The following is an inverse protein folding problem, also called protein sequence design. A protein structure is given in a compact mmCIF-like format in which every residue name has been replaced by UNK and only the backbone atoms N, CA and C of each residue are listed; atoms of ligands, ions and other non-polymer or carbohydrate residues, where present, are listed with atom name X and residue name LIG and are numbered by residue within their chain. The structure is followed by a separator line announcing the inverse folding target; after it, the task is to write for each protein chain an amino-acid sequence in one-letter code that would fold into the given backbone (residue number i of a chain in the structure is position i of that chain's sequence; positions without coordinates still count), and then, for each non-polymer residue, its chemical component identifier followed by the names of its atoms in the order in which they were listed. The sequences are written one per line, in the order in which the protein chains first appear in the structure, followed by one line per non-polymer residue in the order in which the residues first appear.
data_IF_492447741003
#
_entry.id   IF_492447741003
#
_cell.length_a   1.000
_cell.length_b   1.000
_cell.length_c   1.000
_cell.angle_alpha   90.00
_cell.angle_beta   90.00
_cell.angle_gamma   90.00
#
_symmetry.space_group_name_H-M   'P 1'
#
loop_
_entity.id
_entity.type
_entity.pdbx_description
1 polymer ?
#
# COMPACT_ATOMS: atom_id res chain seq x y z
N UNK A 1 -11.28 -47.44 -21.15
CA UNK A 1 -12.21 -46.55 -20.02
C UNK A 1 -11.11 -45.96 -18.83
N UNK A 2 -10.15 -46.19 -18.53
CA UNK A 2 -8.92 -45.46 -17.76
C UNK A 2 -7.71 -45.18 -17.52
N UNK A 3 -8.27 -43.82 -18.63
CA UNK A 3 -7.07 -42.95 -19.19
C UNK A 3 -7.40 -41.91 -18.34
N UNK A 4 -8.78 -41.11 -18.48
CA UNK A 4 -8.91 -39.89 -18.12
C UNK A 4 -9.09 -39.78 -16.36
N UNK A 5 -9.55 -40.45 -15.64
CA UNK A 5 -9.03 -40.76 -14.49
C UNK A 5 -7.90 -40.31 -13.68
N UNK A 6 -7.18 -40.93 -14.56
CA UNK A 6 -5.68 -40.65 -13.95
C UNK A 6 -4.88 -39.31 -13.57
N UNK A 7 -5.89 -38.81 -15.01
CA UNK A 7 -5.16 -37.26 -15.61
C UNK A 7 -5.78 -36.49 -14.45
N UNK A 8 -6.89 -36.44 -14.33
CA UNK A 8 -7.33 -35.02 -13.57
C UNK A 8 -7.22 -35.58 -11.93
N UNK A 9 -6.88 -36.52 -11.80
CA UNK A 9 -6.28 -36.55 -9.85
C UNK A 9 -4.43 -35.78 -10.15
N UNK A 10 -4.00 -36.12 -11.11
CA UNK A 10 -2.76 -35.64 -11.10
C UNK A 10 -3.03 -33.82 -11.09
N UNK A 11 -3.98 -33.17 -11.95
CA UNK A 11 -4.60 -31.95 -11.92
C UNK A 11 -4.67 -31.36 -10.37
N UNK A 12 -5.43 -32.37 -10.42
CA UNK A 12 -6.29 -31.57 -8.71
C UNK A 12 -4.83 -31.64 -7.56
N UNK A 13 -3.77 -32.47 -7.21
CA UNK A 13 -2.41 -32.45 -6.57
C UNK A 13 -1.55 -31.18 -6.99
N UNK A 14 -1.95 -31.06 -8.63
CA UNK A 14 -0.81 -29.92 -8.33
C UNK A 14 -1.30 -28.48 -8.58
N UNK A 15 -2.49 -28.57 -8.65
CA UNK A 15 -3.22 -26.81 -8.55
C UNK A 15 -3.43 -26.86 -6.58
N UNK A 16 -3.60 -27.50 -6.40
CA UNK A 16 -3.77 -27.85 -4.60
C UNK A 16 -2.09 -27.53 -3.99
N UNK A 17 -0.81 -28.04 -4.54
CA UNK A 17 0.22 -27.56 -4.61
C UNK A 17 0.65 -25.76 -4.85
N UNK A 18 0.01 -25.70 -6.10
CA UNK A 18 0.40 -24.19 -6.41
C UNK A 18 -0.98 -23.28 -5.18
N UNK A 19 -1.49 -23.75 -5.12
CA UNK A 19 -2.33 -22.74 -4.06
C UNK A 19 -1.61 -22.81 -2.65
N UNK A 20 -0.81 -23.78 -2.15
CA UNK A 20 -0.15 -23.79 -1.16
C UNK A 20 0.48 -23.03 -1.15
N UNK A 21 1.77 -23.17 -2.32
CA UNK A 21 2.92 -22.28 -2.67
C UNK A 21 2.39 -20.81 -2.54
N UNK A 22 1.53 -20.45 -2.93
CA UNK A 22 0.83 -19.11 -3.06
C UNK A 22 0.31 -18.81 -1.60
N UNK A 23 -0.01 -19.92 -0.69
CA UNK A 23 -0.44 -19.36 0.61
C UNK A 23 1.12 -19.23 1.65
N UNK A 24 2.17 -19.89 1.33
CA UNK A 24 3.08 -20.23 1.65
C UNK A 24 3.97 -18.50 1.83
N UNK A 25 3.79 -18.01 0.29
CA UNK A 25 4.31 -16.57 0.00
C UNK A 25 3.84 -15.60 0.90
N UNK A 26 2.20 -15.76 1.02
CA UNK A 26 1.63 -14.72 2.00
C UNK A 26 2.26 -14.65 3.65
N UNK A 27 2.91 -16.33 4.14
CA UNK A 27 3.01 -16.38 5.38
C UNK A 27 4.20 -15.64 5.00
N UNK A 28 5.47 -15.47 4.59
CA UNK A 28 6.52 -15.31 4.64
C UNK A 28 6.55 -13.48 4.39
N UNK A 29 5.78 -13.26 4.21
CA UNK A 29 5.66 -11.99 3.77
C UNK A 29 5.14 -11.25 5.04
N UNK A 30 4.44 -12.10 5.66
CA UNK A 30 4.00 -11.78 7.63
C UNK A 30 5.00 -12.35 8.74
N UNK A 31 6.35 -13.11 8.40
CA UNK A 31 7.24 -13.50 9.17
C UNK A 31 7.90 -12.16 10.09
N UNK A 32 7.75 -11.27 9.57
CA UNK A 32 8.72 -9.92 9.80
C UNK A 32 7.50 -9.54 11.37
N UNK A 33 6.32 -9.62 11.27
CA UNK A 33 5.29 -9.30 12.43
C UNK A 33 5.78 -10.47 13.54
N UNK A 34 6.22 -11.70 13.71
CA UNK A 34 6.37 -12.88 14.34
C UNK A 34 8.39 -12.59 14.98
N UNK A 35 9.36 -12.43 14.28
CA UNK A 35 10.41 -12.05 13.88
C UNK A 35 10.31 -11.01 15.19
N UNK A 36 9.70 -10.20 15.41
CA UNK A 36 8.95 -8.88 16.01
C UNK A 36 8.44 -9.03 17.31
N UNK A 37 8.03 -9.76 17.49
CA UNK A 37 7.56 -10.56 18.91
C UNK A 37 8.26 -11.32 19.60
N UNK A 38 9.10 -12.27 18.53
CA UNK A 38 10.43 -12.97 19.42
C UNK A 38 11.42 -12.01 19.99
N UNK A 39 11.76 -10.81 19.10
CA UNK A 39 12.69 -9.53 19.83
C UNK A 39 12.02 -8.97 21.25
N UNK A 40 10.44 -8.94 21.25
CA UNK A 40 9.90 -8.40 22.12
C UNK A 40 9.95 -9.20 23.57
N UNK A 41 9.65 -10.71 23.32
CA UNK A 41 9.96 -11.19 25.01
C UNK A 41 10.95 -11.37 25.17
N UNK A 42 12.36 -11.29 24.40
CA UNK A 42 13.46 -11.21 24.94
C UNK A 42 14.26 -10.12 25.48
N UNK A 43 12.57 -9.06 25.85
CA UNK A 43 13.79 -7.58 25.63
C UNK A 43 12.88 -7.20 27.31
N UNK A 44 13.72 -6.68 28.32
CA UNK A 44 13.36 -6.79 29.58
C UNK A 44 12.08 -5.18 29.32
N UNK A 45 11.57 -5.33 28.20
CA UNK A 45 10.51 -4.23 28.24
C UNK A 45 9.02 -4.54 28.83
N UNK A 46 8.25 -3.79 29.10
CA UNK A 46 6.91 -3.50 29.35
C UNK A 46 6.06 -3.86 27.72
N UNK A 47 5.38 -4.95 27.56
CA UNK A 47 4.38 -4.93 26.54
C UNK A 47 3.80 -3.30 26.55
N UNK A 48 4.02 -2.91 24.53
CA UNK A 48 3.74 -1.71 24.50
C UNK A 48 1.79 -2.14 24.81
N UNK A 49 0.86 -1.24 25.07
CA UNK A 49 -0.72 -1.28 25.15
C UNK A 49 -0.92 -1.88 23.62
N UNK A 50 -1.67 -2.86 23.87
CA UNK A 50 -3.01 -3.27 22.51
C UNK A 50 -4.19 -2.96 23.21
N UNK A 51 -4.94 -2.23 22.42
CA UNK A 51 -6.28 -1.75 23.03
C UNK A 51 -7.56 -2.97 22.57
N UNK A 52 -6.82 -4.14 21.94
CA UNK A 52 -7.82 -5.39 21.84
C UNK A 52 -6.40 -6.62 21.75
N UNK A 53 -7.23 -7.67 22.02
CA UNK A 53 -6.53 -9.20 21.94
C UNK A 53 -5.76 -9.18 20.15
N UNK A 54 -4.78 -9.67 20.22
CA UNK A 54 -4.28 -10.34 19.61
C UNK A 54 -5.14 -10.62 18.39
N UNK A 55 -5.36 -10.12 16.93
CA UNK A 55 -5.50 -11.06 16.23
C UNK A 55 -4.82 -12.31 15.40
N UNK A 56 -5.58 -13.75 15.99
CA UNK A 56 -5.69 -15.05 15.52
C UNK A 56 -4.98 -14.76 13.37
N UNK A 57 -3.88 -15.54 13.77
CA UNK A 57 -3.19 -15.26 12.11
C UNK A 57 -3.76 -16.29 11.59
N UNK A 58 -4.36 -16.98 11.79
CA UNK A 58 -5.26 -17.78 10.23
C UNK A 58 -6.30 -17.03 9.86
N UNK A 59 -7.08 -16.08 11.15
CA UNK A 59 -7.82 -15.70 10.72
C UNK A 59 -7.94 -14.25 9.91
N UNK A 60 -6.70 -14.10 10.34
CA UNK A 60 -6.21 -12.52 9.76
C UNK A 60 -5.87 -12.56 8.11
N UNK A 61 -5.09 -14.06 7.84
CA UNK A 61 -4.90 -14.28 6.11
C UNK A 61 -5.94 -14.72 5.97
N UNK A 62 -7.20 -14.99 6.16
CA UNK A 62 -8.44 -15.61 5.67
C UNK A 62 -9.21 -14.13 4.91
N UNK A 63 -9.45 -13.26 6.03
CA UNK A 63 -9.81 -11.85 5.64
C UNK A 63 -9.25 -11.36 4.85
N UNK A 64 -8.00 -11.19 4.75
CA UNK A 64 -7.23 -10.23 4.25
C UNK A 64 -7.29 -10.93 2.28
N UNK A 65 -7.17 -12.47 2.25
CA UNK A 65 -7.58 -12.87 1.17
C UNK A 65 -8.61 -13.23 0.55
N UNK A 66 -9.78 -12.95 1.11
CA UNK A 66 -11.35 -12.30 0.73
C UNK A 66 -11.29 -10.62 0.90
N UNK A 67 -10.74 -10.08 1.18
CA UNK A 67 -10.98 -8.58 0.75
C UNK A 67 -10.00 -7.83 -0.69
N UNK A 68 -8.64 -9.03 -0.34
CA UNK A 68 -7.64 -9.20 -1.82
C UNK A 68 -8.92 -9.53 -3.35
N UNK A 69 -9.24 -10.63 -3.01
CA UNK A 69 -10.41 -10.69 -4.26
C UNK A 69 -11.35 -10.07 -4.24
N UNK A 70 -11.85 -9.13 -3.55
CA UNK A 70 -12.89 -7.92 -3.82
C UNK A 70 -12.22 -6.57 -4.27
N UNK A 71 -10.67 -6.55 -3.84
CA UNK A 71 -9.71 -5.59 -4.80
C UNK A 71 -10.02 -5.84 -6.00
N UNK A 72 -9.81 -6.88 -6.61
CA UNK A 72 -9.76 -7.51 -7.72
C UNK A 72 -10.59 -7.33 -8.63
N UNK A 73 -11.99 -7.25 -8.31
CA UNK A 73 -13.14 -7.18 -8.90
C UNK A 73 -13.49 -5.45 -9.02
N UNK A 74 -13.28 -5.02 -8.13
CA UNK A 74 -12.75 -3.43 -7.79
C UNK A 74 -12.14 -2.65 -8.70
N UNK A 75 -10.81 -3.25 -9.01
CA UNK A 75 -9.75 -3.08 -10.51
C UNK A 75 -10.40 -3.39 -11.37
N UNK A 76 -11.13 -4.36 -11.71
CA UNK A 76 -11.90 -4.73 -12.73
C UNK A 76 -13.26 -3.98 -13.64
N UNK A 77 -13.54 -3.70 -12.32
CA UNK A 77 -14.77 -2.28 -12.30
C UNK A 77 -14.33 -1.24 -12.79
N UNK A 78 -13.48 -0.31 -12.25
CA UNK A 78 -12.75 0.48 -12.29
C UNK A 78 -11.92 0.52 -13.63
N UNK A 79 -11.14 -0.42 -14.15
CA UNK A 79 -11.27 -0.50 -15.77
C UNK A 79 -12.90 -0.14 -16.42
N UNK A 80 -13.73 -1.37 -16.15
CA UNK A 80 -14.60 -1.34 -17.34
C UNK A 80 -15.58 0.25 -17.15
N UNK A 81 -15.53 0.96 -16.26
CA UNK A 81 -16.25 2.01 -16.09
C UNK A 81 -15.40 3.16 -16.41
N UNK A 82 -14.21 2.75 -16.49
CA UNK A 82 -13.24 4.30 -17.04
C UNK A 82 -13.28 4.89 -15.46
N UNK A 83 -13.30 4.25 -14.22
CA UNK A 83 -13.18 5.70 -13.24
C UNK A 83 -11.94 5.63 -12.94
N UNK A 84 -11.62 6.83 -12.06
CA UNK A 84 -10.04 7.50 -11.99
C UNK A 84 -10.28 7.61 -10.41
N UNK A 85 -9.39 7.08 -9.57
CA UNK A 85 -9.35 6.35 -8.45
C UNK A 85 -7.73 6.82 -8.04
N UNK A 86 -8.17 8.09 -6.80
CA UNK A 86 -6.85 8.30 -5.93
C UNK A 86 -6.52 8.33 -5.14
N UNK A 87 -5.86 7.37 -4.04
CA UNK A 87 -5.82 7.08 -2.80
C UNK A 87 -4.45 8.01 -2.02
N UNK A 88 -4.69 8.87 -1.07
CA UNK A 88 -3.44 9.37 -0.59
C UNK A 88 -3.05 8.76 0.70
N UNK A 89 -1.97 8.54 1.59
CA UNK A 89 -1.73 7.63 2.66
C UNK A 89 -0.74 8.64 3.22
N UNK A 90 -1.14 9.48 4.10
CA UNK A 90 -0.81 9.97 4.93
C UNK A 90 -0.35 9.85 6.21
N UNK A 91 0.63 10.42 7.38
CA UNK A 91 0.25 9.72 8.58
C UNK A 91 1.61 9.97 9.40
N UNK A 92 1.93 9.58 10.26
CA UNK A 92 3.17 9.15 11.19
C UNK A 92 4.00 8.41 10.75
N UNK A 93 5.25 8.87 10.71
CA UNK A 93 6.38 8.01 10.51
C UNK A 93 6.70 6.37 11.39
N UNK A 94 6.51 5.00 10.48
CA UNK A 94 6.22 3.61 11.23
C UNK A 94 5.01 3.81 11.72
N UNK A 95 3.95 4.37 11.13
CA UNK A 95 2.38 4.18 11.35
C UNK A 95 2.04 2.96 10.12
N UNK A 96 2.52 2.35 9.26
CA UNK A 96 2.21 1.21 8.67
C UNK A 96 1.60 1.41 7.05
N UNK A 97 1.72 3.12 7.19
CA UNK A 97 1.37 3.24 5.32
C UNK A 97 2.17 2.06 4.25
N UNK A 98 2.90 1.88 4.13
CA UNK A 98 3.79 1.03 3.27
C UNK A 98 3.27 -0.40 3.46
N UNK A 99 2.93 -0.98 4.80
CA UNK A 99 2.30 -2.43 4.54
C UNK A 99 1.09 -2.41 4.51
N UNK A 100 -0.10 -1.48 4.07
CA UNK A 100 -1.39 -1.41 3.99
C UNK A 100 -0.92 -1.53 2.50
N UNK A 101 -0.18 -0.40 1.95
CA UNK A 101 -0.11 -0.50 0.58
C UNK A 101 0.45 -1.49 -0.23
N UNK A 102 1.57 -2.33 -0.11
CA UNK A 102 1.45 -3.50 -0.17
C UNK A 102 0.41 -4.63 -0.24
N UNK A 103 -0.37 -4.66 1.20
CA UNK A 103 -1.32 -5.93 1.12
C UNK A 103 -2.45 -5.22 -0.24
N UNK A 104 -3.08 -3.84 -0.41
CA UNK A 104 -3.61 -3.02 -1.56
C UNK A 104 -3.04 -3.56 -2.71
N UNK A 105 -1.75 -3.87 -3.11
CA UNK A 105 -1.27 -3.66 -4.88
C UNK A 105 -0.88 -5.06 -4.86
N UNK A 106 -0.84 -6.10 -3.79
CA UNK A 106 -0.47 -7.73 -3.46
C UNK A 106 -0.47 -8.10 -5.19
N UNK A 107 -1.90 -8.10 -5.22
CA UNK A 107 -2.68 -9.10 -6.25
C UNK A 107 -3.39 -8.32 -7.47
N UNK A 108 -3.12 -6.90 -7.35
CA UNK A 108 -3.77 -5.89 -8.26
C UNK A 108 -2.64 -6.25 -9.74
N UNK A 109 -3.60 -6.12 -10.84
CA UNK A 109 -2.76 -5.24 -12.04
C UNK A 109 -1.47 -4.32 -11.61
N UNK A 110 -0.27 -3.98 -11.77
CA UNK A 110 0.56 -3.10 -11.59
C UNK A 110 0.64 -2.12 -12.84
N UNK A 111 0.16 -2.44 -14.23
CA UNK A 111 -0.51 -1.30 -15.10
C UNK A 111 -1.80 -0.70 -14.61
N UNK A 112 -2.26 -0.94 -14.02
CA UNK A 112 -3.65 -0.25 -14.18
C UNK A 112 -3.76 0.61 -12.34
N UNK A 113 -3.44 0.06 -11.18
CA UNK A 113 -2.94 0.14 -9.76
C UNK A 113 -2.04 0.88 -10.03
N UNK A 114 -0.96 2.08 -9.78
CA UNK A 114 0.26 2.77 -9.88
C UNK A 114 0.34 2.83 -8.29
N UNK A 115 1.21 3.01 -7.80
CA UNK A 115 1.88 3.51 -6.61
C UNK A 115 3.19 4.60 -6.67
N UNK A 116 2.62 5.88 -6.28
CA UNK A 116 3.49 7.13 -6.59
C UNK A 116 3.73 7.30 -5.19
N UNK A 117 5.33 7.21 -5.02
CA UNK A 117 6.33 7.81 -3.78
C UNK A 117 6.98 8.54 -4.44
N UNK A 118 7.26 9.76 -4.45
CA UNK A 118 8.17 10.56 -4.93
C UNK A 118 9.19 11.22 -3.80
N UNK A 119 10.26 11.07 -4.48
CA UNK A 119 11.67 11.91 -3.48
C UNK A 119 11.50 13.51 -3.33
N UNK A 120 12.31 14.10 -2.72
CA UNK A 120 12.34 15.24 -2.60
C UNK A 120 12.42 15.68 -3.48
N UNK A 121 11.78 17.33 -3.52
CA UNK A 121 12.06 18.17 -5.24
C UNK A 121 13.11 18.65 -5.15
N UNK A 122 13.57 18.27 -6.21
CA UNK A 122 14.55 18.87 -7.67
C UNK A 122 14.76 20.20 -7.13
N UNK A 123 15.83 20.49 -7.78
CA UNK A 123 16.03 22.39 -7.87
C UNK A 123 14.55 23.13 -8.51
N UNK A 124 14.47 22.45 -9.56
CA UNK A 124 13.72 22.93 -11.05
C UNK A 124 12.04 22.86 -10.29
N UNK A 125 12.11 21.98 -9.83
CA UNK A 125 10.26 21.39 -9.09
C UNK A 125 10.23 22.40 -7.87
N UNK A 126 10.93 22.63 -7.39
CA UNK A 126 10.74 23.77 -5.92
C UNK A 126 10.37 25.19 -6.52
N UNK A 127 11.08 25.61 -7.86
CA UNK A 127 10.68 26.86 -8.36
C UNK A 127 9.31 26.84 -9.36
N UNK A 128 8.70 25.48 -9.53
CA UNK A 128 7.23 25.14 -10.28
C UNK A 128 6.13 25.67 -9.37
N UNK A 129 4.81 25.33 -9.83
CA UNK A 129 3.57 25.56 -9.18
C UNK A 129 3.70 24.24 -8.15
N UNK A 130 3.46 24.44 -7.03
CA UNK A 130 3.89 23.52 -5.75
C UNK A 130 2.75 21.93 -6.77
N UNK A 131 1.67 22.15 -6.87
CA UNK A 131 0.81 20.49 -7.35
C UNK A 131 1.51 20.05 -8.55
N UNK A 132 2.28 20.38 -9.28
CA UNK A 132 2.53 20.35 -10.66
C UNK A 132 3.30 19.00 -10.59
N UNK A 133 4.23 18.82 -9.72
CA UNK A 133 4.78 17.53 -9.79
C UNK A 133 3.98 16.01 -9.32
N UNK A 134 2.71 16.59 -8.21
CA UNK A 134 1.93 15.58 -8.00
C UNK A 134 0.61 15.46 -8.96
N UNK A 135 0.61 16.22 -10.04
CA UNK A 135 -0.10 16.01 -11.19
C UNK A 135 -0.39 16.10 -12.60
N UNK A 136 1.14 15.65 -12.34
CA UNK A 136 1.76 14.02 -13.74
C UNK A 136 1.46 12.79 -13.61
N UNK A 137 0.93 12.53 -11.82
CA UNK A 137 0.94 11.44 -11.76
C UNK A 137 -0.76 10.99 -11.66
N UNK A 138 -1.35 11.94 -11.86
CA UNK A 138 -2.87 11.73 -11.41
C UNK A 138 -3.75 10.39 -12.52
N UNK A 139 -4.63 10.27 -12.13
CA UNK A 139 -4.85 8.75 -13.36
C UNK A 139 -5.64 8.99 -14.39
N UNK A 140 -5.09 8.34 -15.42
CA UNK A 140 -6.10 8.28 -16.39
C UNK A 140 -7.63 7.15 -16.58
N UNK A 141 -8.30 7.23 -17.27
CA UNK A 141 -9.73 6.64 -17.45
C UNK A 141 -9.29 5.20 -17.01
N UNK A 142 -9.97 4.24 -16.27
CA UNK A 142 -9.40 2.81 -15.31
C UNK A 142 -8.26 3.31 -14.91
N UNK A 143 -7.53 3.90 -14.23
CA UNK A 143 -6.68 3.72 -13.39
C UNK A 143 -6.63 3.65 -12.07
N UNK A 144 -6.44 3.76 -10.75
CA UNK A 144 -5.91 3.76 -9.45
C UNK A 144 -4.66 4.04 -8.87
N UNK A 145 -4.54 4.89 -8.80
CA UNK A 145 -3.02 5.61 -8.18
C UNK A 145 -3.07 5.83 -6.46
N UNK A 146 -2.28 5.66 -5.86
CA UNK A 146 -2.04 4.76 -4.57
C UNK A 146 -0.93 5.98 -4.54
N UNK A 147 -1.33 7.08 -3.45
CA UNK A 147 0.28 7.86 -3.07
C UNK A 147 0.82 7.64 -1.96
N UNK A 148 2.29 6.99 -1.82
CA UNK A 148 2.50 7.34 -0.79
C UNK A 148 3.52 8.55 0.19
N UNK A 149 2.65 9.72 0.56
CA UNK A 149 2.70 10.62 0.71
C UNK A 149 2.54 11.11 -0.19
N UNK A 150 1.60 12.53 -0.08
CA UNK A 150 1.01 13.31 -1.13
C UNK A 150 1.51 15.35 -0.89
N UNK A 151 0.67 15.94 -1.65
CA UNK A 151 1.04 17.16 -1.25
C UNK A 151 0.40 17.60 -0.11
N UNK A 152 0.39 16.99 0.61
CA UNK A 152 0.38 17.29 2.37
C UNK A 152 1.67 17.28 3.29
N UNK A 153 2.76 16.84 2.24
CA UNK A 153 3.93 16.85 3.11
C UNK A 153 4.24 18.41 3.44
N UNK A 154 3.43 19.70 2.41
CA UNK A 154 3.43 21.20 3.16
C UNK A 154 2.80 21.36 4.17
N UNK A 155 1.85 20.60 4.10
CA UNK A 155 1.03 20.62 5.87
C UNK A 155 1.64 19.71 6.92
N UNK A 156 2.97 18.73 6.76
CA UNK A 156 3.15 17.91 7.27
C UNK A 156 4.96 17.88 7.82
N UNK A 157 5.82 17.30 6.83
CA UNK A 157 7.04 17.63 6.87
C UNK A 157 7.69 18.83 6.57
N UNK A 158 7.22 19.01 5.63
CA UNK A 158 8.18 20.59 4.89
C UNK A 158 7.74 21.56 6.14
N UNK A 159 6.18 21.80 6.50
CA UNK A 159 6.00 22.30 8.02
C UNK A 159 7.32 22.48 9.13
N UNK A 160 6.80 21.34 9.63
CA UNK A 160 7.74 20.93 10.83
C UNK A 160 9.23 20.82 10.48
N UNK A 161 9.92 20.76 9.44
CA UNK A 161 11.00 20.49 9.24
C UNK A 161 12.15 22.21 8.98
N UNK A 162 10.47 22.96 8.75
CA UNK A 162 11.10 24.56 7.84
C UNK A 162 11.59 24.37 6.47
N UNK A 163 11.05 23.12 5.91
CA UNK A 163 11.46 23.24 4.23
C UNK A 163 10.76 24.46 3.84
N UNK A 164 9.33 24.52 4.49
CA UNK A 164 8.75 25.90 3.60
C UNK A 164 8.34 27.05 4.62
N UNK A 165 8.44 28.23 3.50
CA UNK A 165 8.01 29.33 4.45
C UNK A 165 6.55 29.68 5.40
N UNK A 166 6.19 30.67 6.29
CA UNK A 166 4.88 30.68 6.44
C UNK A 166 4.26 31.41 5.66
N UNK A 167 4.59 31.69 4.34
CA UNK A 167 3.68 32.57 3.12
C UNK A 167 3.22 31.19 2.67
N UNK A 168 4.05 30.57 2.14
CA UNK A 168 3.86 28.79 1.46
C UNK A 168 3.08 28.14 1.89
N UNK A 169 3.06 27.82 3.32
CA UNK A 169 2.18 27.00 3.99
C UNK A 169 0.90 27.38 4.10
N UNK A 170 0.13 29.20 3.81
CA UNK A 170 -0.50 29.51 4.23
C UNK A 170 -1.41 29.34 2.46
N UNK A 171 -0.60 29.85 1.77
CA UNK A 171 -1.10 29.60 0.30
C UNK A 171 -1.34 28.16 0.22
N UNK A 172 -0.76 26.74 0.69
CA UNK A 172 -1.31 25.42 0.61
C UNK A 172 -2.62 25.40 0.78
N UNK A 173 -3.06 25.90 2.54
CA UNK A 173 -4.20 26.14 3.07
C UNK A 173 -5.50 26.58 2.02
N UNK A 174 -5.43 27.66 1.24
CA UNK A 174 -5.86 27.94 0.73
C UNK A 174 -6.29 27.07 -0.13
N UNK A 175 -5.15 26.93 -1.15
CA UNK A 175 -4.81 26.05 -2.26
C UNK A 175 -5.77 24.55 -2.55
N UNK A 176 -5.30 24.31 -1.35
CA UNK A 176 -5.76 22.45 -1.33
C UNK A 176 -6.81 22.15 -1.57
N UNK A 177 -7.78 22.32 -0.97
CA UNK A 177 -9.77 22.71 -0.46
C UNK A 177 -9.78 23.14 -2.21
N UNK A 178 -9.56 23.86 -2.63
CA UNK A 178 -9.95 24.22 -4.24
C UNK A 178 -9.28 23.14 -5.27
N UNK A 179 -8.13 23.02 -4.97
CA UNK A 179 -7.74 21.94 -5.50
C UNK A 179 -7.80 20.24 -5.78
N UNK A 180 -8.95 19.81 -4.68
CA UNK A 180 -9.15 18.99 -4.34
C UNK A 180 -10.52 18.48 -4.74
N UNK A 181 -11.29 20.12 -5.18
CA UNK A 181 -12.41 20.22 -5.08
C UNK A 181 -12.50 20.57 -6.85
N UNK A 182 -11.41 21.12 -7.54
CA UNK A 182 -11.42 20.47 -9.08
C UNK A 182 -10.94 19.11 -9.33
N UNK A 183 -10.40 18.36 -8.69
CA UNK A 183 -10.07 16.99 -9.31
C UNK A 183 -11.31 15.90 -9.15
N UNK A 184 -12.22 16.38 -7.58
CA UNK A 184 -12.93 15.62 -7.89
C UNK A 184 -14.70 15.92 -8.88
N UNK A 185 -14.56 17.31 -9.03
CA UNK A 185 -15.71 17.53 -10.04
C UNK A 185 -15.07 17.36 -11.43
N UNK A 186 -13.63 17.13 -11.77
CA UNK A 186 -13.19 16.09 -12.91
C UNK A 186 -13.56 14.78 -13.16
N UNK A 187 -14.22 14.47 -11.98
CA UNK A 187 -14.78 12.69 -11.67
C UNK A 187 -13.77 11.81 -11.37
N UNK A 188 -12.71 12.57 -10.28
CA UNK A 188 -11.77 11.60 -9.64
C UNK A 188 -12.17 11.87 -8.66
N UNK A 189 -12.31 9.96 -8.19
CA UNK A 189 -12.91 9.64 -6.52
C UNK A 189 -11.47 10.00 -6.04
N UNK A 190 -11.59 11.15 -4.64
CA UNK A 190 -10.60 11.24 -3.90
C UNK A 190 -10.75 10.77 -2.73
N UNK A 191 -9.82 9.77 -2.13
CA UNK A 191 -9.39 9.12 -0.66
C UNK A 191 -8.41 9.47 0.13
N UNK A 192 -9.23 9.54 1.35
CA UNK A 192 -7.61 10.37 2.24
C UNK A 192 -7.50 9.80 3.03
N UNK A 193 -6.40 8.97 3.39
CA UNK A 193 -6.02 8.30 4.81
C UNK A 193 -5.17 8.51 5.78
N UNK A 194 -5.51 9.54 7.11
CA UNK A 194 -4.31 9.37 7.85
C UNK A 194 -3.82 8.33 8.65
N UNK A 195 -2.70 7.81 8.68
CA UNK A 195 -2.39 6.65 9.84
C UNK A 195 -1.54 7.09 11.07
N UNK A 196 -2.27 6.99 12.13
CA UNK A 196 -1.89 7.50 13.73
C UNK A 196 -1.56 6.23 14.04
N UNK A 197 -0.76 6.66 15.06
CA UNK A 197 0.24 5.61 15.92
C UNK A 197 0.20 6.19 17.11
N UNK A 198 0.60 5.57 18.17
CA UNK A 198 0.78 6.27 19.89
C UNK A 198 2.30 6.63 19.81
N UNK A 199 2.80 7.07 20.25
CA UNK A 199 4.29 7.65 20.82
C UNK A 199 4.83 6.51 20.95
N UNK A 200 4.70 5.54 22.00
CA UNK A 200 5.47 4.60 22.24
C UNK A 200 5.35 3.35 21.47
N UNK A 201 4.07 3.11 20.66
CA UNK A 201 3.78 2.42 19.19
C UNK A 201 5.49 2.98 18.10
N UNK A 202 5.51 4.13 17.82
CA UNK A 202 6.15 4.75 17.23
C UNK A 202 7.92 4.26 17.90
N UNK A 203 8.01 4.69 18.84
CA UNK A 203 9.12 4.94 19.46
C UNK A 203 9.78 2.87 19.38
N UNK A 204 9.03 2.00 19.78
CA UNK A 204 8.81 0.58 20.04
C UNK A 204 9.80 0.29 18.21
N UNK A 205 8.68 0.66 17.27
CA UNK A 205 9.07 0.59 15.73
C UNK A 205 10.38 0.66 15.58
N UNK A 206 10.93 1.79 16.04
CA UNK A 206 12.28 2.53 15.62
C UNK A 206 13.15 1.55 16.15
N UNK A 207 12.94 1.14 17.70
CA UNK A 207 13.73 0.57 18.22
C UNK A 207 14.01 -0.65 17.06
N UNK A 208 13.32 -1.41 16.78
CA UNK A 208 12.79 -3.04 16.17
C UNK A 208 14.00 -2.25 14.83
N UNK A 209 13.25 -1.46 14.29
CA UNK A 209 14.66 -1.26 12.87
C UNK A 209 15.98 -0.90 12.58
N UNK A 210 16.24 -0.42 14.19
CA UNK A 210 17.54 -0.21 14.80
C UNK A 210 18.29 -1.66 14.79
N UNK A 211 17.95 -2.72 15.29
CA UNK A 211 17.72 -3.80 15.80
C UNK A 211 17.96 -5.14 14.48
N UNK A 212 16.72 -4.66 13.66
CA UNK A 212 16.97 -5.61 12.62
C UNK A 212 17.72 -5.12 11.53
N UNK A 213 19.12 -6.08 11.11
CA UNK A 213 19.50 -5.90 9.85
C UNK A 213 19.07 -5.32 8.32
N UNK A 214 18.13 -6.42 8.47
CA UNK A 214 16.71 -6.26 7.31
C UNK A 214 16.05 -5.36 7.34
N UNK A 215 15.97 -4.24 8.39
CA UNK A 215 14.99 -3.09 8.26
C UNK A 215 16.19 -1.88 8.66
N UNK A 216 16.96 -1.60 8.66
CA UNK A 216 17.45 -0.47 9.02
C UNK A 216 17.87 0.33 7.90
N UNK A 217 17.72 -0.26 6.65
CA UNK A 217 17.39 0.62 5.42
C UNK A 217 16.07 1.56 5.10
N UNK A 218 14.85 1.15 5.96
CA UNK A 218 13.70 2.24 7.01
C UNK A 218 13.78 3.51 7.72
N UNK A 219 15.01 3.36 8.17
CA UNK A 219 15.34 4.37 9.40
C UNK A 219 16.25 5.63 8.74
N UNK A 220 15.69 6.63 8.17
CA UNK A 220 16.45 7.85 7.72
C UNK A 220 16.62 8.94 9.25
N UNK A 221 17.25 9.94 8.73
CA UNK A 221 17.75 10.88 9.66
C UNK A 221 16.65 11.72 10.14
N UNK A 222 15.68 11.40 8.83
CA UNK A 222 14.33 12.53 9.16
C UNK A 222 13.40 11.81 9.58
N UNK A 223 13.25 9.90 10.27
CA UNK A 223 12.69 9.66 10.88
C UNK A 223 13.28 10.07 12.50
N UNK A 224 14.47 10.02 12.90
CA UNK A 224 14.64 10.68 13.82
C UNK A 224 14.15 11.60 14.21
N UNK A 225 14.84 13.08 13.92
CA UNK A 225 13.87 14.44 13.91
C UNK A 225 12.34 14.17 14.00
N UNK A 226 11.88 13.50 13.13
CA UNK A 226 10.31 13.16 13.22
C UNK A 226 9.67 13.11 15.02
N UNK A 227 10.53 11.69 15.47
CA UNK A 227 10.48 11.71 16.74
C UNK A 227 10.75 12.98 17.84
N UNK A 228 12.07 13.85 17.70
CA UNK A 228 11.98 14.66 18.40
C UNK A 228 11.27 15.95 18.65
N UNK A 229 10.08 15.83 17.05
CA UNK A 229 9.27 17.26 16.76
C UNK A 229 7.68 16.67 16.99
N UNK A 230 7.72 15.62 17.99
CA UNK A 230 6.02 14.79 18.20
C UNK A 230 4.95 16.19 18.50
N UNK A 231 5.50 16.39 18.96
CA UNK A 231 4.25 17.59 19.31
C UNK A 231 3.70 18.62 18.27
N UNK A 232 4.99 19.09 17.18
CA UNK A 232 5.12 19.67 16.15
C UNK A 232 4.17 19.06 15.43
N UNK A 233 4.58 18.01 15.29
CA UNK A 233 4.10 16.72 13.93
C UNK A 233 2.51 16.59 14.42
N UNK A 234 1.87 16.66 16.18
CA UNK A 234 0.98 16.64 16.55
C UNK A 234 -0.13 17.97 15.80
N UNK A 235 0.85 18.65 15.86
CA UNK A 235 -0.43 20.31 16.15
C UNK A 235 -0.69 20.30 14.40
N UNK A 236 0.43 19.95 13.61
CA UNK A 236 0.66 20.33 12.24
C UNK A 236 -0.78 19.55 11.76
N UNK A 237 -0.23 18.30 12.15
CA UNK A 237 -2.00 17.25 11.90
C UNK A 237 -2.99 17.81 12.16
N UNK A 238 -3.37 18.14 13.16
CA UNK A 238 -4.24 18.57 13.84
C UNK A 238 -5.25 19.83 13.11
N UNK A 239 -4.44 21.16 12.31
CA UNK A 239 -4.62 22.42 12.01
C UNK A 239 -4.76 21.74 10.38
N UNK A 240 -4.22 20.73 9.73
CA UNK A 240 -4.32 20.11 8.38
C UNK A 240 -5.71 19.49 8.35
N UNK A 241 -6.28 18.30 9.55
CA UNK A 241 -7.34 17.54 9.53
C UNK A 241 -8.30 19.00 9.72
N UNK A 242 -8.32 20.21 10.44
CA UNK A 242 -9.71 21.44 10.63
C UNK A 242 -9.37 21.92 9.33
N UNK A 243 -8.59 22.07 8.76
CA UNK A 243 -8.67 22.97 7.45
C UNK A 243 -8.57 22.48 6.15
N UNK A 244 -8.57 21.01 5.95
CA UNK A 244 -9.31 20.43 4.81
C UNK A 244 -9.68 19.33 4.75
N UNK A 245 -10.14 18.91 5.64
CA UNK A 245 -11.82 17.95 5.92
C UNK A 245 -12.66 18.90 4.92
N UNK A 246 -12.68 18.39 3.67
CA UNK A 246 -13.84 19.17 3.45
C UNK A 246 -14.71 17.98 2.82
N UNK A 247 -16.48 18.36 2.72
CA UNK A 247 -17.33 17.21 2.07
C UNK A 247 -16.77 16.45 1.20
N UNK A 248 -16.16 16.92 0.03
CA UNK A 248 -15.95 16.60 -1.06
C UNK A 248 -14.44 15.57 -1.16
N UNK A 249 -13.41 15.95 -0.31
CA UNK A 249 -12.59 15.06 -0.03
C UNK A 249 -12.43 15.04 1.20
N UNK A 250 -12.99 14.25 2.07
CA UNK A 250 -12.83 13.45 3.53
C UNK A 250 -11.73 12.82 4.18
N UNK A 251 -10.94 13.14 5.55
CA UNK A 251 -10.30 12.23 5.78
C UNK A 251 -10.25 11.55 6.31
N UNK A 252 -9.76 9.89 6.93
CA UNK A 252 -10.16 9.27 7.29
C UNK A 252 -8.85 8.75 8.11
N UNK A 253 -9.12 8.49 9.29
CA UNK A 253 -8.29 8.14 10.21
C UNK A 253 -8.03 6.76 10.56
N UNK A 254 -6.73 6.43 10.29
CA UNK A 254 -6.17 4.63 10.39
C UNK A 254 -5.75 4.82 11.82
N UNK A 255 -6.49 3.85 12.74
CA UNK A 255 -5.37 3.34 13.99
C UNK A 255 -4.29 2.59 13.68
N UNK A 256 -3.48 2.78 13.19
CA UNK A 256 -2.06 1.82 13.15
C UNK A 256 -1.44 1.20 14.09
N UNK A 257 -1.87 0.69 15.35
CA UNK A 257 -1.28 0.83 16.47
C UNK A 257 -1.43 -0.87 16.42
N UNK A 258 -2.55 -1.68 16.20
CA UNK A 258 -2.40 -2.93 15.60
C UNK A 258 -2.43 -2.85 14.23
N UNK A 259 -1.43 -3.75 13.57
CA UNK A 259 -0.87 -3.56 12.14
C UNK A 259 -1.84 -4.71 11.54
N UNK A 260 -2.20 -5.65 11.79
CA UNK A 260 -3.50 -6.20 11.00
C UNK A 260 -4.78 -5.69 11.23
N UNK A 261 -5.24 -5.69 12.23
CA UNK A 261 -6.40 -4.58 12.45
C UNK A 261 -6.69 -3.50 11.55
N UNK A 262 -5.26 -2.49 11.54
CA UNK A 262 -5.17 -1.74 10.46
C UNK A 262 -5.06 -1.66 8.43
N UNK A 263 -4.60 -2.96 8.59
CA UNK A 263 -4.68 -3.47 6.88
C UNK A 263 -6.19 -3.63 6.97
N UNK A 264 -6.51 -4.71 7.46
CA UNK A 264 -8.05 -4.76 7.31
C UNK A 264 -8.89 -3.90 7.20
N UNK A 265 -9.10 -3.05 7.76
CA UNK A 265 -10.04 -2.17 8.26
C UNK A 265 -9.93 -1.13 7.17
N UNK A 266 -8.63 -0.54 6.59
CA UNK A 266 -8.54 0.55 5.90
C UNK A 266 -8.98 -0.44 4.18
N UNK A 267 -8.30 -1.74 3.86
CA UNK A 267 -8.47 -2.65 2.85
C UNK A 267 -10.21 -2.38 2.58
N UNK A 268 -10.86 -2.74 3.65
CA UNK A 268 -12.35 -2.56 3.35
C UNK A 268 -12.63 -1.02 3.63
N UNK A 269 -12.79 -0.71 4.06
CA UNK A 269 -13.27 0.74 4.11
C UNK A 269 -13.24 0.90 2.65
N UNK A 270 -11.56 1.28 1.73
CA UNK A 270 -11.43 1.47 0.66
C UNK A 270 -12.67 1.44 -0.37
N UNK A 271 -12.90 0.05 -0.41
CA UNK A 271 -13.69 -1.33 -0.64
C UNK A 271 -15.25 -0.46 -1.01
N UNK A 272 -15.54 -0.15 0.38
CA UNK A 272 -16.73 0.67 0.46
C UNK A 272 -16.92 2.19 0.06
N UNK A 273 -15.88 2.81 -0.22
CA UNK A 273 -15.66 4.13 -1.04
C UNK A 273 -16.03 4.65 -2.38
N UNK A 274 -15.46 3.16 -2.74
CA UNK A 274 -15.66 2.81 -4.77
C UNK A 274 -17.20 2.26 -4.77
N UNK A 275 -18.16 2.47 -5.08
CA UNK A 275 -19.13 1.30 -5.66
C UNK A 275 -18.67 0.73 -6.48
N UNK A 276 -18.87 -0.31 -6.56
CA UNK A 276 -18.29 -1.68 -7.54
C UNK A 276 -18.88 -2.79 -7.21
N UNK A 277 -19.25 -3.67 -8.69
CA UNK A 277 -19.84 -4.79 -8.85
C UNK A 277 -19.08 -5.24 -9.61
N UNK A 278 -19.69 -6.82 -9.65
CA UNK A 278 -18.90 -7.90 -10.43
C UNK A 278 -18.72 -7.81 -12.00
N UNK A 279 -17.68 -7.54 -12.78
CA UNK A 279 -17.96 -7.39 -14.80
C UNK A 279 -17.92 -9.05 -14.93
N UNK A 280 -18.84 -9.41 -15.79
CA UNK A 280 -18.86 -10.72 -16.45
C UNK A 280 -17.83 -10.50 -16.73
N UNK A 281 -16.72 -11.92 -17.02
CA UNK A 281 -15.68 -11.85 -17.76
C UNK A 281 -16.59 -13.32 -18.68
N UNK A 282 -15.79 -13.34 -20.34
CA UNK A 282 -16.58 -14.84 -20.99
C UNK A 282 -15.35 -15.20 -20.37
N UNK A 283 -15.62 -16.94 -20.46
CA UNK A 283 -15.11 -17.86 -20.41
C UNK A 283 -13.93 -18.03 -21.18
N UNK A 284 -12.53 -18.17 -20.46
CA UNK A 284 -11.36 -18.13 -21.21
C UNK A 284 -11.45 -19.80 -22.04
N UNK A 285 -11.38 -20.36 -22.82
CA UNK A 285 -10.84 -21.60 -23.35
C UNK A 285 -9.41 -21.62 -23.86
N UNK A 286 -8.33 -22.09 -23.42
CA UNK A 286 -7.43 -22.32 -23.64
C UNK A 286 -6.92 -22.80 -24.57
N UNK A 287 -6.29 -22.15 -25.93
CA UNK A 287 -6.29 -22.90 -27.26
C UNK A 287 -5.74 -23.91 -27.18
N UNK A 288 -5.34 -24.28 -28.07
CA UNK A 288 -4.59 -25.99 -28.41
C UNK A 288 -3.26 -25.30 -28.96
N UNK A 289 -2.29 -26.06 -28.54
CA UNK A 289 -1.00 -25.35 -28.76
C UNK A 289 -0.91 -25.83 -30.44
N UNK A 290 -0.32 -24.86 -31.32
CA UNK A 290 0.14 -25.01 -33.00
C UNK A 290 1.48 -25.64 -32.73
N UNK A 291 1.63 -27.13 -33.26
CA UNK A 291 2.51 -27.51 -33.34
C UNK A 291 3.38 -27.14 -34.80
N UNK A 292 4.70 -26.71 -34.42
CA UNK A 292 5.31 -26.77 -36.10
C UNK A 292 6.52 -27.79 -36.58
N UNK A 293 5.63 -28.38 -37.32
CA UNK A 293 6.92 -30.28 -37.28
C UNK A 293 8.43 -29.94 -37.60
N UNK A 294 8.59 -28.83 -38.65
CA UNK A 294 9.57 -28.21 -39.39
C UNK A 294 10.53 -27.43 -38.48
N UNK A 295 10.11 -27.38 -36.74
CA UNK A 295 11.02 -26.63 -36.12
C UNK A 295 11.77 -27.77 -34.80
N UNK A 296 12.98 -27.73 -34.99
CA UNK A 296 13.82 -28.24 -34.05
C UNK A 296 14.45 -27.47 -33.19
N UNK A 297 14.42 -26.88 -31.49
CA UNK A 297 15.08 -26.82 -30.94
C UNK A 297 15.82 -26.71 -30.02
N UNK A 298 16.51 -25.79 -30.53
CA UNK A 298 17.96 -25.41 -30.21
C UNK A 298 18.36 -25.81 -28.70
N UNK A 299 19.58 -26.68 -28.38
CA UNK A 299 19.97 -26.48 -27.20
C UNK A 299 20.44 -25.64 -26.33
N UNK A 300 19.42 -24.90 -25.08
CA UNK A 300 20.67 -23.34 -24.42
C UNK A 300 22.31 -24.02 -23.90
N UNK A 301 22.88 -23.29 -24.51
CA UNK A 301 24.59 -24.10 -23.98
C UNK A 301 24.09 -23.96 -22.54
N UNK A 302 25.16 -24.96 -22.05
CA UNK A 302 25.61 -25.32 -20.37
C UNK A 302 25.41 -23.68 -19.65
N UNK A 303 26.38 -23.06 -19.99
CA UNK A 303 26.89 -21.54 -19.40
C UNK A 303 25.61 -20.62 -19.30
N UNK A 304 24.69 -20.97 -20.29
CA UNK A 304 23.64 -19.68 -20.18
C UNK A 304 22.92 -20.13 -18.97
N UNK A 305 23.06 -21.12 -18.28
CA UNK A 305 22.18 -21.51 -16.99
C UNK A 305 22.61 -21.22 -15.95
N UNK A 306 22.07 -20.61 -15.23
CA UNK A 306 22.08 -19.98 -14.26
C UNK A 306 22.39 -21.06 -12.92
N UNK A 307 23.53 -21.05 -12.38
CA UNK A 307 24.25 -22.48 -11.81
C UNK A 307 23.10 -22.87 -10.72
N UNK A 308 22.56 -24.17 -10.46
CA UNK A 308 21.80 -24.40 -9.20
C UNK A 308 22.63 -24.68 -8.05
N UNK A 309 22.27 -23.62 -6.89
CA UNK A 309 22.99 -23.45 -5.78
C UNK A 309 22.37 -24.01 -4.94
N UNK A 310 21.30 -24.47 -4.79
CA UNK A 310 19.84 -24.98 -3.58
C UNK A 310 19.47 -26.17 -4.57
#
# INVERSE_FOLDING_TARGET
MNSQSKNDHSLSEREHDELMETVDEEFEMEIDDQRLAELIEHGDGERPYQPHEPMDRHAYFRELLNLQRELVKLQDWVQHQKLKVVVLFEGRDAAGKGGVIKRLTQRLNPRTCKVVALAAPTERERTQWYFQRYVAHLPAAGEIVLFDRSWYNRAGVERVMGFCTDAEYEEFFRSVPEFERMLTRSGIILIKYWFSITDEEQNLRFVMRIRDPLKQWKLSPMDLESRRRWELYTKAKEEMLERTHIPEARWWVVEGVDKKRARLNCIHHLLQQVPYREVPHLPIELPAREHQPDYARRPVPAEMYVPPLY
#
